data_IF_588524319876
#
_entry.id   IF_588524319876
#
_cell.length_a   1.000
_cell.length_b   1.000
_cell.length_c   1.000
_cell.angle_alpha   90.00
_cell.angle_beta   90.00
_cell.angle_gamma   90.00
#
_symmetry.space_group_name_H-M   'P 1'
#
loop_
_entity.id
_entity.type
_entity.pdbx_description
1 polymer ?
#
# COMPACT_ATOMS: atom_id res chain seq x y z
N UNK A 1 -6.32 35.56 29.43
CA UNK A 1 -5.41 34.37 29.23
C UNK A 1 -5.58 32.80 28.25
N UNK A 2 -6.81 32.21 28.92
CA UNK A 2 -7.02 30.84 28.00
C UNK A 2 -7.70 30.83 26.78
N UNK A 3 -7.73 32.21 26.44
CA UNK A 3 -8.00 31.89 25.13
C UNK A 3 -6.84 32.75 23.83
N UNK A 4 -5.66 32.85 24.23
CA UNK A 4 -4.39 32.69 23.52
C UNK A 4 -3.72 31.91 24.01
N UNK A 5 -3.89 30.69 25.03
CA UNK A 5 -3.46 30.15 25.35
C UNK A 5 -3.83 28.58 23.75
N UNK A 6 -5.06 28.58 23.88
CA UNK A 6 -5.64 27.71 22.77
C UNK A 6 -5.86 28.31 20.97
N UNK A 7 -5.63 29.88 21.53
CA UNK A 7 -5.83 30.19 19.82
C UNK A 7 -4.36 29.51 18.84
N UNK A 8 -3.25 29.71 20.28
CA UNK A 8 -1.81 28.96 19.80
C UNK A 8 -1.57 28.00 19.50
N UNK A 9 -1.95 26.93 21.21
CA UNK A 9 -1.44 25.64 21.02
C UNK A 9 -2.06 24.77 20.27
N UNK A 10 -3.36 25.10 20.17
CA UNK A 10 -4.46 23.69 19.14
C UNK A 10 -3.81 24.11 17.47
N UNK A 11 -4.11 25.23 16.86
CA UNK A 11 -3.21 25.20 15.56
C UNK A 11 -2.09 24.48 15.49
N UNK A 12 -1.18 24.60 16.47
CA UNK A 12 0.42 23.83 16.39
C UNK A 12 0.39 22.72 16.65
N UNK A 13 -0.63 21.85 17.32
CA UNK A 13 -0.81 20.50 17.10
C UNK A 13 -1.45 19.87 16.06
N UNK A 14 -2.29 20.63 15.39
CA UNK A 14 -3.03 20.64 14.22
C UNK A 14 -2.10 20.58 13.47
N UNK A 15 -1.28 21.62 12.71
CA UNK A 15 0.14 21.57 11.85
C UNK A 15 0.90 20.15 12.25
N UNK A 16 0.84 20.10 13.56
CA UNK A 16 1.96 18.46 13.46
C UNK A 16 0.95 17.51 13.43
N UNK A 17 -0.15 17.25 13.53
CA UNK A 17 -0.87 16.02 12.87
C UNK A 17 -1.27 16.23 11.37
N UNK A 18 -1.20 17.25 10.96
CA UNK A 18 -1.48 17.37 9.44
C UNK A 18 -0.05 16.84 8.66
N UNK A 19 1.35 17.06 9.51
CA UNK A 19 2.40 16.56 9.21
C UNK A 19 2.38 14.71 9.39
N UNK A 20 2.25 14.47 10.47
CA UNK A 20 1.68 13.05 10.34
C UNK A 20 2.13 12.67 11.76
N UNK A 21 2.25 13.84 12.83
CA UNK A 21 3.00 13.46 13.96
C UNK A 21 1.39 13.14 15.15
N UNK A 22 1.37 12.03 16.25
CA UNK A 22 0.20 12.22 16.79
C UNK A 22 0.23 13.89 17.60
N UNK A 23 -1.14 13.83 18.12
CA UNK A 23 -1.43 15.26 18.73
C UNK A 23 -0.48 14.99 20.36
N UNK A 24 0.05 15.83 20.48
CA UNK A 24 1.40 16.43 21.20
C UNK A 24 0.82 16.57 22.63
N UNK A 25 1.34 16.68 23.76
CA UNK A 25 1.15 17.37 24.83
C UNK A 25 1.45 19.07 24.49
N UNK A 26 0.83 20.12 25.94
CA UNK A 26 1.28 21.62 25.76
C UNK A 26 2.76 21.26 25.79
N UNK A 27 3.53 20.77 26.51
CA UNK A 27 4.90 20.69 27.06
C UNK A 27 5.69 20.16 25.63
N UNK A 28 5.63 19.26 24.96
CA UNK A 28 6.20 18.53 24.04
C UNK A 28 5.89 19.55 22.65
N UNK A 29 4.77 20.35 21.91
CA UNK A 29 4.36 20.83 20.86
C UNK A 29 5.52 21.78 20.49
N UNK A 30 6.45 22.80 21.94
CA UNK A 30 7.07 24.07 21.11
C UNK A 30 8.66 23.01 20.45
N UNK A 31 9.02 21.49 21.40
CA UNK A 31 10.12 21.01 20.93
C UNK A 31 10.00 20.33 19.50
N UNK A 32 8.83 19.68 19.30
CA UNK A 32 8.69 19.22 18.04
C UNK A 32 8.27 19.96 16.66
N UNK A 33 7.31 21.21 17.32
CA UNK A 33 7.69 22.45 16.18
C UNK A 33 9.05 23.07 15.67
N UNK A 34 9.75 23.30 16.57
CA UNK A 34 11.32 23.59 16.53
C UNK A 34 12.33 22.70 15.63
N UNK A 35 11.87 21.03 16.23
CA UNK A 35 12.51 20.16 15.87
C UNK A 35 12.27 19.72 13.73
N UNK A 36 10.96 20.08 13.45
CA UNK A 36 10.24 19.15 12.58
C UNK A 36 10.49 20.83 11.33
N UNK A 37 9.81 21.85 11.76
CA UNK A 37 9.51 22.95 11.13
C UNK A 37 10.60 24.11 10.84
N UNK A 38 11.26 23.99 12.13
CA UNK A 38 12.56 25.30 11.89
C UNK A 38 14.22 24.83 11.37
N UNK A 39 14.37 23.54 12.25
CA UNK A 39 15.74 22.94 11.96
C UNK A 39 15.58 21.90 10.42
N UNK A 40 14.47 20.98 10.60
CA UNK A 40 14.25 20.24 9.58
C UNK A 40 14.09 20.35 8.38
N UNK A 41 12.63 21.01 8.46
CA UNK A 41 11.98 21.33 7.06
C UNK A 41 12.21 23.33 6.35
N UNK A 42 12.77 23.59 7.82
CA UNK A 42 12.83 25.19 7.94
C UNK A 42 11.75 26.09 7.41
N UNK A 43 10.57 25.72 7.43
CA UNK A 43 9.31 26.43 7.23
C UNK A 43 8.73 27.09 7.64
N UNK A 44 9.05 27.34 9.41
CA UNK A 44 8.87 28.38 10.31
C UNK A 44 10.22 29.01 11.06
N UNK A 45 10.33 29.95 11.61
CA UNK A 45 10.90 30.82 12.51
C UNK A 45 11.13 30.69 14.02
N UNK A 46 12.01 30.64 14.21
CA UNK A 46 12.14 30.59 15.74
C UNK A 46 11.47 31.44 16.62
N UNK A 47 11.45 32.51 16.01
CA UNK A 47 10.39 33.25 17.04
C UNK A 47 9.45 33.12 17.26
N UNK A 48 7.96 32.17 16.34
CA UNK A 48 6.73 31.66 16.38
C UNK A 48 6.97 30.75 17.53
N UNK A 49 8.04 29.67 17.58
CA UNK A 49 8.32 28.45 18.70
C UNK A 49 8.13 29.44 20.27
N UNK A 50 9.33 30.89 19.88
CA UNK A 50 9.34 31.07 21.10
C UNK A 50 8.08 31.93 22.06
N UNK A 51 7.21 32.14 20.96
CA UNK A 51 5.57 32.99 20.92
C UNK A 51 5.40 31.75 21.54
N UNK A 52 4.84 30.58 20.85
CA UNK A 52 3.99 29.14 21.65
C UNK A 52 4.79 28.90 23.08
N UNK A 53 5.45 29.03 23.50
CA UNK A 53 6.86 28.56 24.76
C UNK A 53 6.33 29.90 25.58
N UNK A 54 6.38 30.72 25.26
CA UNK A 54 6.26 31.94 26.45
C UNK A 54 4.34 32.27 26.55
N UNK A 55 3.45 31.83 25.79
CA UNK A 55 2.53 31.65 26.00
C UNK A 55 1.92 30.46 27.13
N UNK A 56 2.72 29.38 26.78
CA UNK A 56 2.56 28.06 28.11
C UNK A 56 3.39 28.09 28.72
N UNK A 57 4.48 29.10 28.98
CA UNK A 57 5.05 29.80 30.28
C UNK A 57 3.82 30.36 31.06
N UNK A 58 3.46 31.30 30.26
CA UNK A 58 3.02 32.94 31.37
C UNK A 58 1.46 31.95 31.73
N UNK A 59 0.59 30.82 31.26
CA UNK A 59 -0.05 30.72 31.87
C UNK A 59 0.05 29.41 32.79
N UNK A 60 1.22 29.03 32.60
CA UNK A 60 1.65 28.00 34.07
C UNK A 60 1.77 28.61 35.24
N UNK A 61 2.54 30.06 34.98
CA UNK A 61 3.02 30.82 35.75
C UNK A 61 1.50 31.38 36.57
N UNK A 62 0.66 31.73 36.00
CA UNK A 62 -1.04 31.72 36.25
C UNK A 62 -0.97 31.01 37.14
N UNK A 63 -1.56 29.85 36.89
CA UNK A 63 -2.20 28.27 37.20
C UNK A 63 -1.17 28.43 38.75
N UNK A 64 -0.19 28.10 38.87
CA UNK A 64 0.98 28.17 40.06
C UNK A 64 0.88 29.19 40.95
N UNK A 65 0.10 30.52 40.45
CA UNK A 65 0.30 31.26 41.67
C UNK A 65 1.48 32.28 41.32
N UNK A 66 2.18 31.92 40.51
CA UNK A 66 4.16 32.48 40.75
C UNK A 66 3.52 33.63 39.97
N UNK A 67 2.84 34.10 38.89
CA UNK A 67 2.51 35.59 38.74
C UNK A 67 0.97 35.76 38.85
N UNK A 68 0.24 36.79 39.90
CA UNK A 68 -1.20 36.74 40.07
C UNK A 68 -2.02 37.64 39.39
N UNK A 69 -1.42 38.95 38.87
CA UNK A 69 -2.24 39.65 38.10
C UNK A 69 -1.08 39.84 36.35
N UNK A 70 -1.64 40.11 35.36
CA UNK A 70 -1.14 40.47 34.00
C UNK A 70 -1.55 42.04 34.06
N UNK A 71 -0.54 43.31 33.74
CA UNK A 71 -0.91 44.19 33.49
C UNK A 71 -1.84 44.14 32.07
N UNK A 72 -2.55 45.59 31.62
CA UNK A 72 -2.75 45.81 30.37
C UNK A 72 -1.87 45.74 29.45
N UNK A 73 -0.63 46.34 29.30
CA UNK A 73 0.43 46.27 28.59
C UNK A 73 0.79 44.48 28.20
N UNK A 74 1.22 43.78 29.03
CA UNK A 74 1.07 42.51 28.85
C UNK A 74 0.45 41.64 28.37
N UNK A 75 -0.91 41.93 28.78
CA UNK A 75 -2.05 41.18 27.72
C UNK A 75 -1.73 41.91 26.27
N UNK A 76 -2.18 43.30 25.98
CA UNK A 76 -1.69 43.27 24.85
C UNK A 76 -0.58 43.48 23.46
N UNK A 77 0.50 42.87 24.38
CA UNK A 77 1.96 42.25 23.70
C UNK A 77 1.34 40.40 23.49
N UNK A 78 0.38 39.55 24.25
CA UNK A 78 0.29 38.23 24.04
C UNK A 78 -0.52 38.20 23.24
N UNK A 79 -2.20 39.10 23.14
CA UNK A 79 -2.47 39.48 22.02
C UNK A 79 -2.06 39.53 20.35
N UNK A 80 -1.11 40.65 20.76
CA UNK A 80 0.16 40.86 19.29
C UNK A 80 0.69 39.65 18.91
N UNK A 81 0.95 39.53 19.72
CA UNK A 81 1.86 37.94 19.85
C UNK A 81 0.75 36.55 19.06
N UNK A 82 -0.02 36.49 19.57
CA UNK A 82 -1.16 35.54 19.38
C UNK A 82 -1.49 35.78 17.79
N UNK A 83 -1.95 37.36 17.64
CA UNK A 83 -2.59 37.44 15.94
C UNK A 83 -1.58 37.03 15.16
N UNK A 84 -0.19 37.47 15.29
CA UNK A 84 0.78 37.38 14.28
C UNK A 84 1.68 36.05 14.02
N UNK A 85 1.24 34.82 15.41
CA UNK A 85 1.57 34.06 14.99
C UNK A 85 0.16 32.60 14.57
N UNK A 86 -1.08 33.74 14.96
CA UNK A 86 -2.40 32.93 13.92
C UNK A 86 -1.58 33.15 12.28
N UNK A 87 -1.23 34.17 11.69
CA UNK A 87 -1.38 34.94 10.82
C UNK A 87 0.14 33.69 10.00
N UNK A 88 0.82 33.34 10.94
CA UNK A 88 2.23 32.92 10.19
C UNK A 88 1.67 31.22 10.14
N UNK A 89 0.93 30.27 11.38
CA UNK A 89 0.71 29.41 10.97
C UNK A 89 -0.61 28.80 10.53
N UNK A 90 -1.33 30.07 9.91
CA UNK A 90 -1.85 29.46 8.60
C UNK A 90 -0.80 29.68 7.41
N UNK A 91 0.10 29.96 7.08
CA UNK A 91 1.16 29.99 5.98
C UNK A 91 1.61 29.17 5.53
N UNK A 92 1.85 28.26 7.37
CA UNK A 92 2.71 26.94 7.48
C UNK A 92 1.82 25.71 7.10
N UNK A 93 0.91 26.00 7.31
CA UNK A 93 -0.12 24.87 7.21
C UNK A 93 -0.64 24.91 5.78
N UNK A 94 -1.22 26.08 5.22
CA UNK A 94 -0.63 25.64 3.62
C UNK A 94 0.42 25.50 2.68
N UNK A 95 1.32 26.14 3.31
CA UNK A 95 3.06 25.08 2.84
C UNK A 95 2.68 23.89 3.30
N UNK A 96 2.47 23.31 4.40
CA UNK A 96 2.43 21.37 4.36
C UNK A 96 1.09 20.91 3.55
N UNK A 97 0.48 21.54 3.70
CA UNK A 97 -1.16 20.96 2.55
C UNK A 97 -0.62 20.45 1.06
N UNK A 98 0.28 21.65 0.59
CA UNK A 98 0.82 21.46 -0.26
C UNK A 98 1.84 20.89 -0.78
N UNK A 99 2.81 20.36 0.18
CA UNK A 99 3.78 19.71 -0.05
C UNK A 99 3.22 18.03 0.13
N UNK A 100 2.14 17.77 1.34
CA UNK A 100 1.57 16.73 1.03
C UNK A 100 0.55 16.44 0.21
N UNK A 101 0.01 17.36 -0.64
CA UNK A 101 -0.94 17.12 -1.96
C UNK A 101 0.14 16.81 -2.58
N UNK A 102 1.76 17.17 -3.02
CA UNK A 102 2.17 17.03 -3.92
C UNK A 102 2.43 15.66 -3.92
N UNK A 103 3.09 15.05 -2.36
CA UNK A 103 3.59 13.72 -2.45
C UNK A 103 2.44 12.83 -2.85
N UNK A 104 1.17 12.42 -2.63
CA UNK A 104 0.48 12.30 -3.21
C UNK A 104 0.23 12.04 -4.52
N UNK A 105 0.42 12.91 -5.10
CA UNK A 105 0.46 12.85 -6.79
C UNK A 105 1.52 12.10 -6.90
N UNK A 106 2.44 12.00 -6.52
CA UNK A 106 3.71 11.27 -6.85
C UNK A 106 3.21 9.50 -6.88
N UNK A 107 3.04 9.29 -5.39
CA UNK A 107 2.90 8.34 -5.33
C UNK A 107 1.57 7.45 -5.86
N UNK A 108 0.26 8.15 -6.54
CA UNK A 108 -0.48 7.76 -7.09
C UNK A 108 0.02 7.24 -8.42
N UNK A 109 0.96 8.17 -8.70
CA UNK A 109 1.58 7.96 -10.07
C UNK A 109 2.61 6.64 -10.06
N UNK A 110 3.33 6.45 -9.02
CA UNK A 110 4.47 5.52 -9.17
C UNK A 110 3.46 4.01 -8.58
N UNK A 111 2.50 4.26 -8.19
CA UNK A 111 1.80 2.73 -8.15
C UNK A 111 1.07 2.40 -8.93
N UNK A 112 0.43 3.35 -9.66
CA UNK A 112 -0.01 2.88 -10.98
C UNK A 112 0.80 2.25 -11.82
N UNK A 113 2.18 2.81 -12.10
CA UNK A 113 3.30 2.48 -13.25
C UNK A 113 3.30 1.51 -12.59
N UNK A 114 3.89 0.66 -11.58
CA UNK A 114 4.40 -0.30 -11.27
C UNK A 114 3.01 -1.56 -10.95
N UNK A 115 1.58 -1.52 -11.11
CA UNK A 115 1.00 -2.16 -10.76
C UNK A 115 0.41 -2.27 -12.71
N UNK A 116 0.83 -1.47 -13.45
CA UNK A 116 0.89 -1.78 -14.90
C UNK A 116 2.28 -2.81 -15.72
N UNK A 117 3.01 -2.20 -14.83
CA UNK A 117 4.99 -3.38 -15.05
C UNK A 117 4.16 -4.59 -14.62
N UNK A 118 3.54 -4.41 -13.36
CA UNK A 118 3.39 -5.95 -12.81
C UNK A 118 2.63 -6.85 -13.87
N UNK A 119 1.07 -6.35 -14.55
CA UNK A 119 0.24 -6.68 -15.23
C UNK A 119 0.61 -7.02 -16.83
N UNK A 120 1.68 -6.10 -17.37
CA UNK A 120 2.91 -6.56 -18.74
C UNK A 120 3.61 -7.69 -18.22
N UNK A 121 4.31 -7.83 -17.28
CA UNK A 121 4.85 -8.79 -17.39
C UNK A 121 4.39 -10.18 -16.91
N UNK A 122 3.36 -10.41 -16.60
CA UNK A 122 2.23 -11.48 -16.39
C UNK A 122 1.77 -11.72 -17.88
N UNK A 123 1.66 -10.74 -18.71
CA UNK A 123 1.13 -11.50 -19.99
C UNK A 123 2.77 -11.15 -20.88
N UNK A 124 3.74 -11.55 -20.00
CA UNK A 124 5.57 -12.14 -20.75
C UNK A 124 5.86 -11.19 -21.75
N UNK A 125 5.50 -9.64 -21.11
CA UNK A 125 6.39 -8.05 -21.44
C UNK A 125 7.30 -7.69 -20.25
N UNK A 126 8.43 -8.09 -20.50
CA UNK A 126 9.53 -8.15 -19.33
C UNK A 126 9.72 -6.49 -19.41
N UNK A 127 9.83 -5.70 -20.35
CA UNK A 127 10.60 -4.29 -20.41
C UNK A 127 10.19 -3.96 -21.35
N UNK A 128 9.57 -2.45 -21.18
CA UNK A 128 8.84 -1.48 -21.40
C UNK A 128 9.32 0.10 -20.90
N UNK A 129 9.63 1.04 -21.42
CA UNK A 129 10.39 1.81 -21.21
C UNK A 129 9.06 2.52 -20.52
N UNK A 130 9.56 3.72 -19.16
CA UNK A 130 8.19 4.25 -18.60
C UNK A 130 7.37 5.38 -19.60
N UNK A 131 8.24 6.16 -20.48
CA UNK A 131 7.59 6.63 -21.79
C UNK A 131 7.14 5.85 -22.66
N UNK A 132 7.00 4.51 -22.49
CA UNK A 132 6.10 4.03 -23.85
C UNK A 132 5.29 2.80 -22.63
N UNK A 133 4.98 2.60 -21.38
CA UNK A 133 4.33 1.72 -20.68
C UNK A 133 2.79 1.87 -20.78
N UNK A 134 2.43 3.23 -20.92
CA UNK A 134 1.15 3.49 -21.55
C UNK A 134 0.55 2.73 -22.60
N UNK A 135 1.34 3.16 -23.88
CA UNK A 135 1.27 2.58 -25.27
C UNK A 135 1.19 1.40 -25.09
N UNK A 136 2.18 0.44 -24.86
CA UNK A 136 2.51 -1.02 -25.02
C UNK A 136 0.94 -1.58 -23.83
N UNK A 137 0.86 -1.06 -22.32
CA UNK A 137 -0.21 -1.77 -21.58
C UNK A 137 -1.76 -1.08 -22.38
N UNK A 138 -1.90 0.12 -23.37
CA UNK A 138 -3.13 -0.21 -24.36
C UNK A 138 -2.57 -1.06 -25.28
N UNK A 139 -2.23 -1.63 -25.79
CA UNK A 139 -1.75 -2.36 -27.03
C UNK A 139 -2.26 -3.48 -26.61
N UNK A 140 -1.22 -4.11 -25.74
CA UNK A 140 -1.45 -5.40 -25.30
C UNK A 140 -2.34 -5.95 -24.54
N UNK A 141 -2.84 -5.33 -23.28
CA UNK A 141 -4.11 -5.53 -22.43
C UNK A 141 -5.66 -4.44 -22.93
N UNK A 142 -5.09 -3.54 -22.86
CA UNK A 142 -6.70 -2.93 -23.28
C UNK A 142 -7.01 -3.18 -24.39
N UNK A 143 -6.65 -2.41 -25.61
CA UNK A 143 -6.87 -2.98 -27.09
C UNK A 143 -6.95 -4.95 -27.35
N UNK A 144 -6.43 -5.86 -26.74
CA UNK A 144 -6.83 -7.40 -26.66
C UNK A 144 -7.98 -7.47 -26.15
N UNK A 145 -8.93 -6.94 -25.13
CA UNK A 145 -9.72 -6.90 -24.72
C UNK A 145 -10.34 -7.48 -23.23
N UNK A 146 -8.96 -7.82 -22.52
CA UNK A 146 -8.42 -8.22 -21.39
C UNK A 146 -8.64 -7.14 -20.24
N UNK A 147 -9.22 -6.30 -20.33
CA UNK A 147 -9.22 -4.69 -19.68
C UNK A 147 -10.15 -3.83 -19.71
N UNK A 148 -11.03 -3.72 -19.26
CA UNK A 148 -12.33 -2.74 -20.23
C UNK A 148 -11.59 -1.07 -20.87
N UNK A 149 -11.65 -0.84 -21.59
CA UNK A 149 -11.20 0.11 -22.35
C UNK A 149 -11.64 1.68 -21.17
N UNK A 150 -12.64 1.67 -20.73
CA UNK A 150 -13.12 2.79 -19.30
C UNK A 150 -11.75 3.32 -18.65
N UNK A 151 -10.74 2.20 -18.84
CA UNK A 151 -9.37 2.35 -17.39
C UNK A 151 -8.25 3.05 -18.40
N UNK A 152 -8.04 3.23 -19.82
CA UNK A 152 -7.54 3.82 -20.48
C UNK A 152 -7.84 5.10 -20.34
N UNK A 153 -9.23 5.58 -19.95
CA UNK A 153 -9.12 7.38 -19.87
C UNK A 153 -8.81 7.55 -18.68
N UNK A 154 -9.19 6.63 -17.54
CA UNK A 154 -8.76 6.96 -16.15
C UNK A 154 -7.02 7.03 -16.17
N UNK A 155 -6.22 6.44 -16.84
CA UNK A 155 -4.87 6.31 -17.01
C UNK A 155 -4.35 7.42 -17.64
N UNK A 156 -5.22 7.87 -19.09
CA UNK A 156 -4.99 9.33 -19.19
C UNK A 156 -4.90 10.17 -18.57
N UNK A 157 -5.89 10.20 -17.34
CA UNK A 157 -6.34 11.47 -16.90
C UNK A 157 -5.43 11.45 -15.58
N UNK A 158 -4.71 10.37 -15.00
CA UNK A 158 -3.40 10.20 -14.46
C UNK A 158 -2.08 11.10 -14.98
N UNK A 159 -1.92 10.49 -16.37
CA UNK A 159 -0.72 10.97 -16.83
C UNK A 159 -0.98 12.18 -17.10
N UNK A 160 -1.78 12.89 -17.57
CA UNK A 160 -2.31 14.70 -17.78
C UNK A 160 -2.02 15.27 -16.38
N UNK A 161 -2.33 14.16 -15.02
CA UNK A 161 -2.49 15.30 -13.30
C UNK A 161 -0.72 15.25 -13.24
N UNK A 162 -0.02 13.98 -13.75
CA UNK A 162 1.12 14.18 -12.94
C UNK A 162 1.97 15.61 -14.36
N UNK A 163 1.81 15.27 -15.25
CA UNK A 163 2.17 16.59 -16.16
C UNK A 163 1.56 17.68 -15.52
N UNK A 164 0.51 18.27 -15.00
CA UNK A 164 -0.03 19.40 -14.66
C UNK A 164 0.91 19.55 -12.90
N UNK A 165 0.51 18.53 -12.42
CA UNK A 165 1.39 18.56 -11.09
C UNK A 165 3.15 19.22 -11.83
N UNK A 166 3.80 18.58 -12.15
CA UNK A 166 5.41 18.40 -12.59
C UNK A 166 5.16 20.08 -13.28
N UNK A 167 4.28 20.64 -13.92
CA UNK A 167 4.15 21.88 -14.22
C UNK A 167 3.36 23.35 -13.07
N UNK A 168 3.17 22.66 -11.81
CA UNK A 168 2.63 23.66 -10.85
C UNK A 168 1.43 24.10 -11.23
N UNK A 169 0.54 23.21 -12.19
CA UNK A 169 -0.98 23.80 -12.04
C UNK A 169 -2.12 23.66 -12.32
N UNK A 170 -1.67 22.03 -11.07
CA UNK A 170 -2.49 21.27 -10.42
C UNK A 170 -3.31 21.63 -9.44
N UNK A 171 -4.86 21.63 -9.55
CA UNK A 171 -5.55 22.38 -8.39
C UNK A 171 -5.45 20.88 -7.39
N UNK A 172 -6.43 21.99 -6.11
CA UNK A 172 -6.88 21.03 -5.23
C UNK A 172 -7.87 19.85 -5.36
N UNK A 173 -9.05 20.46 -6.19
CA UNK A 173 -10.13 19.40 -6.78
C UNK A 173 -9.74 18.51 -7.65
N UNK A 174 -8.86 18.96 -8.57
CA UNK A 174 -8.41 17.96 -9.35
C UNK A 174 -7.44 16.70 -9.36
N UNK A 175 -6.58 17.26 -7.97
CA UNK A 175 -5.97 16.19 -7.28
C UNK A 175 -6.83 15.01 -6.44
N UNK A 176 -7.52 15.27 -5.57
CA UNK A 176 -8.86 14.59 -5.26
C UNK A 176 -9.62 14.01 -6.48
N UNK A 177 -9.98 14.61 -7.51
CA UNK A 177 -11.01 13.86 -8.11
C UNK A 177 -10.21 12.39 -8.99
N UNK A 178 -8.45 12.92 -9.25
CA UNK A 178 -7.27 11.84 -9.55
C UNK A 178 -7.26 10.98 -8.81
N UNK A 179 -7.20 11.45 -7.64
CA UNK A 179 -6.79 10.12 -6.55
C UNK A 179 -8.15 9.51 -6.28
N UNK A 180 -9.30 9.89 -6.47
CA UNK A 180 -10.78 9.00 -6.39
C UNK A 180 -11.03 7.93 -7.66
N UNK A 181 -10.87 8.57 -8.85
CA UNK A 181 -9.83 7.78 -10.01
C UNK A 181 -9.20 6.75 -9.63
N UNK A 182 -8.12 6.97 -9.26
CA UNK A 182 -6.94 6.30 -9.41
C UNK A 182 -7.10 4.93 -8.32
N UNK A 183 -7.81 4.87 -7.17
CA UNK A 183 -8.48 4.12 -6.53
C UNK A 183 -9.13 2.79 -6.99
N UNK A 184 -10.04 3.51 -8.17
CA UNK A 184 -10.71 2.10 -9.06
C UNK A 184 -10.07 1.47 -9.39
N UNK A 185 -9.06 2.26 -10.60
CA UNK A 185 -8.06 1.38 -11.37
C UNK A 185 -7.07 0.59 -10.71
N UNK A 186 -6.46 0.98 -9.97
CA UNK A 186 -5.14 0.53 -9.22
C UNK A 186 -6.36 -0.62 -7.99
N UNK A 187 -7.73 -0.81 -7.67
CA UNK A 187 -8.25 -2.05 -6.90
C UNK A 187 -8.49 -3.21 -8.08
N UNK A 188 -9.36 -2.72 -9.28
CA UNK A 188 -9.29 -3.22 -10.74
C UNK A 188 -7.83 -3.88 -10.98
N UNK A 189 -7.33 -3.56 -11.03
CA UNK A 189 -6.07 -4.02 -11.42
C UNK A 189 -5.18 -5.31 -10.51
N UNK A 190 -5.32 -4.61 -9.65
CA UNK A 190 -4.85 -5.63 -8.49
C UNK A 190 -5.64 -7.05 -8.64
N UNK A 191 -7.11 -7.18 -8.68
CA UNK A 191 -7.98 -7.97 -9.15
C UNK A 191 -7.51 -8.73 -10.20
N UNK A 192 -7.02 -8.33 -11.52
CA UNK A 192 -6.77 -8.44 -12.26
C UNK A 192 -5.52 -9.77 -12.20
N UNK A 193 -4.64 -8.81 -11.35
CA UNK A 193 -3.52 -10.11 -11.37
C UNK A 193 -3.61 -11.04 -10.39
N UNK A 194 -4.50 -11.03 -9.36
CA UNK A 194 -4.99 -11.93 -8.75
C UNK A 194 -6.06 -12.91 -9.47
N UNK A 195 -6.58 -12.85 -10.47
CA UNK A 195 -7.78 -13.76 -11.04
C UNK A 195 -7.08 -14.43 -11.58
N UNK A 196 -5.60 -13.36 -12.64
CA UNK A 196 -4.75 -14.02 -13.47
C UNK A 196 -3.57 -15.05 -12.75
N UNK A 197 -3.49 -14.91 -11.51
CA UNK A 197 -2.45 -15.74 -10.82
C UNK A 197 -3.30 -17.20 -9.95
N UNK A 198 -4.53 -16.93 -9.78
CA UNK A 198 -5.18 -17.76 -9.45
C UNK A 198 -5.90 -19.14 -10.19
N UNK A 199 -6.26 -18.32 -11.31
CA UNK A 199 -6.27 -19.25 -13.41
C UNK A 199 -5.27 -20.28 -12.94
N UNK A 200 -4.27 -19.80 -13.39
CA UNK A 200 -2.21 -20.15 -13.34
C UNK A 200 -2.49 -21.16 -12.02
N UNK A 201 -2.53 -20.63 -10.88
CA UNK A 201 -2.29 -22.04 -9.72
C UNK A 201 -3.02 -22.89 -10.26
N UNK A 202 -4.50 -22.60 -10.44
CA UNK A 202 -5.17 -23.89 -10.21
C UNK A 202 -5.24 -24.70 -11.73
N UNK A 203 -4.01 -24.47 -12.45
CA UNK A 203 -3.56 -25.04 -13.65
C UNK A 203 -2.51 -26.30 -12.94
N UNK A 204 -2.03 -25.51 -12.25
CA UNK A 204 -0.73 -26.54 -11.53
C UNK A 204 -1.21 -27.79 -10.60
N UNK A 205 -2.82 -27.68 -10.54
CA UNK A 205 -3.46 -28.52 -9.09
C UNK A 205 -3.78 -29.68 -9.83
N UNK A 206 -3.44 -30.73 -9.41
CA UNK A 206 -4.64 -32.06 -9.54
C UNK A 206 -5.40 -32.38 -8.28
N UNK A 207 -6.43 -32.29 -8.56
CA UNK A 207 -8.00 -32.62 -7.59
C UNK A 207 -8.33 -34.29 -8.07
N UNK A 208 -8.08 -34.78 -6.86
CA UNK A 208 -8.49 -36.25 -6.27
C UNK A 208 -9.26 -36.47 -5.51
N UNK A 209 -9.98 -37.38 -5.83
CA UNK A 209 -11.34 -38.28 -4.84
C UNK A 209 -10.65 -39.37 -4.68
N UNK A 210 -10.82 -40.22 -3.58
CA UNK A 210 -10.74 -41.39 -2.95
C UNK A 210 -11.24 -41.21 -1.74
N UNK A 211 -12.55 -42.46 -2.30
CA UNK A 211 -14.24 -43.15 -1.25
C UNK A 211 -14.33 -41.48 -1.55
N UNK A 212 -14.91 -41.21 0.00
CA UNK A 212 -15.48 -40.15 0.53
C UNK A 212 -15.03 -38.56 0.78
N UNK A 213 -13.98 -38.55 0.18
CA UNK A 213 -12.44 -37.49 0.61
C UNK A 213 -11.97 -36.98 -0.50
N UNK A 214 -11.45 -35.79 -0.85
CA UNK A 214 -10.95 -35.21 -1.36
C UNK A 214 -9.35 -34.45 -1.28
N UNK A 215 -8.32 -34.61 -2.20
CA UNK A 215 -6.77 -34.60 -2.31
C UNK A 215 -6.88 -33.36 -3.27
N UNK A 216 -5.42 -32.61 -3.12
CA UNK A 216 -5.30 -31.56 -4.01
C UNK A 216 -3.58 -31.90 -3.92
N UNK A 217 -3.15 -32.28 -5.01
CA UNK A 217 -1.51 -32.27 -5.89
C UNK A 217 -1.10 -30.79 -6.45
N UNK A 218 -0.55 -30.09 -5.68
CA UNK A 218 0.30 -28.85 -6.49
C UNK A 218 1.54 -28.61 -7.01
N UNK A 219 1.49 -29.14 -8.16
CA UNK A 219 2.79 -28.93 -8.93
C UNK A 219 3.82 -27.93 -9.47
N UNK A 220 4.74 -27.08 -8.48
CA UNK A 220 5.39 -26.12 -8.46
C UNK A 220 6.64 -26.46 -9.01
N UNK A 221 6.83 -26.13 -10.54
CA UNK A 221 8.31 -26.78 -10.64
C UNK A 221 8.96 -27.92 -10.86
N UNK A 222 9.99 -28.00 -9.29
CA UNK A 222 10.41 -29.40 -9.35
C UNK A 222 9.86 -29.56 -7.96
N UNK A 223 9.04 -29.01 -6.83
CA UNK A 223 8.37 -29.68 -5.83
C UNK A 223 7.16 -29.65 -6.25
N UNK A 224 6.32 -30.80 -5.52
CA UNK A 224 5.28 -31.03 -5.50
C UNK A 224 4.80 -31.29 -3.95
N UNK A 225 3.22 -30.55 -4.06
CA UNK A 225 2.93 -30.70 -2.26
C UNK A 225 1.57 -31.34 -2.83
N UNK A 226 1.30 -32.40 -1.34
CA UNK A 226 -0.02 -32.78 -1.28
C UNK A 226 -0.63 -32.40 0.21
N UNK A 227 -1.51 -32.00 -0.42
CA UNK A 227 -3.00 -31.73 0.65
C UNK A 227 -3.79 -33.20 0.83
N UNK A 228 -3.81 -33.83 1.82
CA UNK A 228 -3.90 -35.18 1.84
C UNK A 228 -5.72 -35.50 1.94
N UNK A 229 -6.68 -34.39 2.45
CA UNK A 229 -7.59 -34.30 2.90
C UNK A 229 -8.13 -32.45 2.89
N UNK A 230 -8.80 -32.35 2.36
CA UNK A 230 -8.85 -30.59 2.10
C UNK A 230 -10.31 -30.41 3.11
N UNK A 231 -10.76 -31.24 3.49
CA UNK A 231 -12.11 -31.42 4.30
C UNK A 231 -11.85 -31.19 5.84
N UNK A 232 -10.52 -31.42 6.23
CA UNK A 232 -9.96 -31.50 7.49
C UNK A 232 -9.82 -30.10 7.81
N UNK A 233 -10.26 -30.00 9.42
CA UNK A 233 -10.33 -28.91 9.99
C UNK A 233 -8.33 -28.74 9.83
N UNK A 234 -7.74 -29.60 10.64
CA UNK A 234 -6.17 -29.59 10.31
C UNK A 234 -5.60 -30.31 9.33
N UNK A 235 -5.18 -29.81 8.17
CA UNK A 235 -5.26 -30.25 6.68
C UNK A 235 -3.37 -30.94 6.99
N UNK A 236 -3.44 -31.91 6.53
CA UNK A 236 -2.16 -32.72 7.04
C UNK A 236 -1.52 -32.60 5.01
N UNK A 237 -0.08 -31.60 5.12
CA UNK A 237 0.68 -31.60 4.16
C UNK A 237 1.71 -32.07 4.09
N UNK A 238 2.05 -33.03 2.47
CA UNK A 238 3.17 -33.43 2.62
C UNK A 238 3.94 -32.26 1.16
N UNK A 239 5.22 -32.71 1.05
CA UNK A 239 5.88 -31.98 0.05
C UNK A 239 7.16 -33.40 -0.79
N UNK A 240 7.13 -33.00 -1.93
CA UNK A 240 7.93 -34.12 -2.66
C UNK A 240 8.54 -33.56 -3.74
N UNK A 241 10.32 -33.96 -3.97
CA UNK A 241 10.51 -33.31 -5.35
C UNK A 241 10.41 -34.30 -6.52
N UNK A 242 9.31 -33.80 -7.15
CA UNK A 242 9.32 -34.00 -8.65
C UNK A 242 10.18 -34.77 -9.83
N UNK A 243 10.35 -35.92 -9.52
CA UNK A 243 11.30 -36.63 -10.27
C UNK A 243 11.59 -36.18 -12.08
N UNK A 244 12.62 -36.74 -12.61
CA UNK A 244 13.00 -36.31 -13.99
C UNK A 244 11.90 -36.47 -15.31
N UNK A 245 11.54 -38.34 -14.50
CA UNK A 245 10.43 -39.20 -15.41
C UNK A 245 9.37 -38.73 -15.05
N UNK A 246 8.63 -37.70 -14.06
CA UNK A 246 7.65 -36.79 -13.51
C UNK A 246 6.65 -37.61 -12.61
N UNK A 247 7.36 -38.37 -12.07
CA UNK A 247 6.80 -38.93 -10.49
C UNK A 247 7.36 -38.26 -9.11
N UNK A 248 6.76 -38.45 -8.18
CA UNK A 248 7.38 -37.79 -6.79
C UNK A 248 8.21 -38.89 -6.39
N UNK A 249 9.44 -38.15 -6.06
CA UNK A 249 10.34 -38.44 -4.89
C UNK A 249 9.91 -38.88 -3.46
N UNK A 250 10.81 -38.71 -2.61
CA UNK A 250 11.06 -39.09 -1.36
C UNK A 250 10.09 -37.68 -0.69
N UNK A 251 8.41 -38.41 -0.35
CA UNK A 251 7.48 -37.79 0.44
C UNK A 251 7.94 -37.35 1.81
N UNK A 252 8.27 -36.08 2.32
CA UNK A 252 8.55 -35.68 3.65
C UNK A 252 7.06 -34.78 4.44
N UNK A 253 6.92 -34.97 5.25
CA UNK A 253 5.59 -33.59 6.15
C UNK A 253 6.33 -32.31 5.89
N UNK A 254 5.41 -31.09 5.18
CA UNK A 254 5.04 -30.16 5.36
C UNK A 254 4.13 -28.98 6.04
N UNK A 255 4.13 -27.42 5.62
CA UNK A 255 3.16 -26.69 6.11
C UNK A 255 2.42 -25.86 5.19
N UNK A 256 1.23 -25.37 5.47
CA UNK A 256 0.61 -24.64 4.77
C UNK A 256 1.53 -23.15 4.32
N UNK A 257 2.29 -23.27 5.71
CA UNK A 257 2.82 -21.58 5.68
C UNK A 257 4.03 -21.77 4.61
N UNK A 258 5.05 -23.23 4.49
CA UNK A 258 5.58 -23.31 3.40
C UNK A 258 4.77 -23.47 1.97
N UNK A 259 3.76 -24.20 1.66
CA UNK A 259 2.50 -23.57 0.50
C UNK A 259 2.50 -22.89 0.12
N UNK A 260 2.07 -21.77 1.04
CA UNK A 260 2.30 -20.55 0.70
C UNK A 260 3.56 -19.84 -0.09
N UNK A 261 4.33 -19.63 1.02
CA UNK A 261 5.44 -19.13 0.78
C UNK A 261 6.05 -19.36 -0.94
N UNK A 262 6.26 -20.92 -1.56
CA UNK A 262 6.56 -21.35 -2.85
C UNK A 262 5.28 -20.97 -3.70
N UNK A 263 3.98 -20.91 -3.41
CA UNK A 263 3.39 -20.29 -4.52
C UNK A 263 3.06 -19.12 -4.42
N UNK A 264 3.58 -18.28 -3.79
CA UNK A 264 3.78 -16.91 -3.59
C UNK A 264 4.67 -16.16 -4.88
N UNK A 265 5.84 -17.25 -5.11
CA UNK A 265 7.34 -17.20 -5.74
C UNK A 265 7.01 -17.85 -7.32
N UNK A 266 6.13 -18.26 -7.51
CA UNK A 266 6.34 -19.21 -9.00
C UNK A 266 6.31 -18.24 -10.10
N UNK A 267 7.43 -17.99 -10.89
CA UNK A 267 7.48 -17.46 -12.33
C UNK A 267 7.07 -18.09 -12.65
N UNK A 268 5.44 -17.65 -13.21
CA UNK A 268 4.23 -18.48 -13.87
C UNK A 268 4.77 -18.53 -15.27
N UNK A 269 5.72 -19.06 -16.03
CA UNK A 269 6.34 -18.54 -17.42
C UNK A 269 5.98 -20.67 -17.76
N UNK A 270 6.04 -21.48 -17.49
CA UNK A 270 6.29 -22.53 -17.62
C UNK A 270 4.87 -23.65 -17.33
N UNK A 271 4.31 -24.37 -18.55
CA UNK A 271 3.27 -24.87 -19.25
C UNK A 271 3.59 -26.19 -17.96
N UNK A 272 2.88 -26.70 -16.92
CA UNK A 272 2.81 -27.80 -16.58
C UNK A 272 2.70 -29.36 -17.43
N UNK A 273 3.31 -29.91 -17.58
CA UNK A 273 3.28 -30.93 -17.73
C UNK A 273 2.92 -32.23 -16.95
N UNK A 274 1.90 -33.21 -16.72
CA UNK A 274 1.66 -33.99 -16.44
C UNK A 274 1.84 -35.59 -16.66
N UNK A 275 3.19 -36.25 -16.34
CA UNK A 275 3.75 -36.99 -16.72
C UNK A 275 2.55 -38.68 -16.37
N UNK A 276 3.09 -39.78 -17.19
CA UNK A 276 2.43 -40.98 -16.75
C UNK A 276 2.77 -41.38 -15.54
N UNK A 277 3.88 -41.15 -14.84
CA UNK A 277 4.23 -41.46 -13.22
C UNK A 277 3.28 -41.08 -12.15
N UNK A 278 3.37 -40.01 -12.16
CA UNK A 278 2.37 -39.57 -11.39
C UNK A 278 1.19 -39.84 -10.76
N UNK A 279 0.34 -40.06 -11.84
CA UNK A 279 -0.69 -40.91 -11.33
C UNK A 279 -0.27 -42.47 -10.66
N UNK A 280 0.53 -43.32 -11.01
CA UNK A 280 0.90 -44.75 -10.22
C UNK A 280 1.29 -44.02 -8.51
N UNK A 281 1.84 -42.85 -8.35
CA UNK A 281 2.27 -42.30 -7.66
C UNK A 281 1.28 -41.82 -6.31
N UNK A 282 0.16 -41.43 -6.90
CA UNK A 282 -1.41 -40.47 -6.61
C UNK A 282 -2.00 -41.81 -5.91
N UNK A 283 -1.91 -43.44 -6.85
CA UNK A 283 -2.22 -44.22 -6.74
C UNK A 283 -1.76 -45.02 -5.06
N UNK A 284 -0.80 -44.67 -4.99
CA UNK A 284 0.02 -45.52 -3.66
C UNK A 284 -0.50 -44.58 -2.69
N UNK A 285 -0.23 -42.77 -2.93
CA UNK A 285 -0.69 -42.42 -2.01
C UNK A 285 -2.17 -42.34 -1.38
N UNK A 286 -2.91 -41.98 -2.35
CA UNK A 286 -4.57 -41.95 -1.89
C UNK A 286 -5.86 -43.25 -2.35
N UNK A 287 -4.67 -44.62 -2.69
CA UNK A 287 -5.39 -45.44 -2.86
C UNK A 287 -5.86 -46.06 -4.12
N UNK A 288 -5.92 -47.33 -4.40
CA UNK A 288 -6.39 -47.61 -6.10
C UNK A 288 -7.55 -47.08 -6.74
N UNK A 289 -8.24 -47.32 -6.09
CA UNK A 289 -9.57 -46.14 -6.48
C UNK A 289 -9.88 -44.68 -6.72
N UNK A 290 -8.52 -43.90 -7.19
CA UNK A 290 -8.47 -42.39 -6.93
C UNK A 290 -8.92 -42.42 -8.56
N UNK A 291 -10.14 -41.50 -8.48
CA UNK A 291 -10.87 -40.36 -9.57
C UNK A 291 -9.98 -39.11 -9.66
N UNK A 292 -9.61 -38.53 -10.51
CA UNK A 292 -9.26 -37.20 -10.89
C UNK A 292 -10.32 -36.44 -11.90
N UNK A 293 -10.23 -34.91 -10.77
CA UNK A 293 -10.98 -33.98 -11.41
C UNK A 293 -10.58 -33.31 -12.63
N UNK A 294 -11.30 -33.27 -13.81
CA UNK A 294 -10.78 -32.47 -15.06
C UNK A 294 -11.41 -31.58 -15.08
N UNK A 295 -11.31 -30.20 -14.50
CA UNK A 295 -12.17 -28.93 -14.88
C UNK A 295 -13.53 -29.15 -14.33
N UNK A 296 -13.79 -28.08 -14.38
CA UNK A 296 -15.24 -27.56 -13.36
C UNK A 296 -15.84 -26.82 -14.23
#
# INVERSE_FOLDING_TARGET
>A
MEDTFWAILTPSQAVLMLYGVPPPTPKETPELMRQLFVKKEKMLEEKYVKVLENNIQVRKDLEHGTTKELTGKEVDILLENAENYLKRIKRLFSQIEKIREQESMLHVYDTVVTVIRDILKLEGIEKANDLEIVKVFENEVISKGKIPAKFLRILHAIMNAKKDYDNKKLTKAEVEKVKKSSQEFIRFMIEYIQRKRGIDVERTKIRVKYGDKYGEVFLLGKDAYIIHDIDQEEKEISKAEITPDGGLGKIRKSSFEELEKDLSKIEILSKVFIKEPIFEDMKKIFGKNVEILVNY
#
